data_IF_119182040930
#
_entry.id   IF_119182040930
#
_cell.length_a   1.000
_cell.length_b   1.000
_cell.length_c   1.000
_cell.angle_alpha   90.00
_cell.angle_beta   90.00
_cell.angle_gamma   90.00
#
_symmetry.space_group_name_H-M   'P 1'
#
loop_
_entity.id
_entity.type
_entity.pdbx_description
1 polymer ?
#
# COMPACT_ATOMS: atom_id res chain seq x y z
N UNK A 1 -64.37 -40.02 24.02
CA UNK A 1 -65.41 -39.95 24.90
C UNK A 1 -64.94 -38.31 25.13
N UNK A 2 -65.96 -37.41 24.36
CA UNK A 2 -67.38 -37.40 24.02
C UNK A 2 -67.31 -36.27 23.19
N UNK A 3 -67.73 -36.57 21.86
CA UNK A 3 -68.86 -36.93 20.71
C UNK A 3 -69.92 -35.72 21.84
N UNK A 4 -70.24 -34.60 21.43
CA UNK A 4 -71.41 -33.88 20.99
C UNK A 4 -71.40 -32.87 20.36
N UNK A 5 -72.08 -32.32 19.17
CA UNK A 5 -73.26 -32.88 18.39
C UNK A 5 -73.61 -32.38 17.02
N UNK A 6 -73.80 -32.81 16.28
CA UNK A 6 -75.20 -32.95 15.09
C UNK A 6 -75.91 -31.42 15.33
N UNK A 7 -76.01 -31.27 13.62
CA UNK A 7 -76.75 -32.04 12.94
C UNK A 7 -76.89 -31.36 11.24
N UNK A 8 -77.64 -31.72 10.49
CA UNK A 8 -78.30 -31.30 9.33
C UNK A 8 -78.10 -30.36 8.19
N UNK A 9 -78.06 -31.43 7.12
CA UNK A 9 -79.06 -31.56 5.80
C UNK A 9 -78.05 -31.36 4.50
N UNK A 10 -78.33 -32.09 3.52
CA UNK A 10 -78.69 -32.86 1.86
C UNK A 10 -78.92 -31.49 1.69
N UNK A 11 -78.28 -30.83 0.65
CA UNK A 11 -78.87 -31.26 -0.72
C UNK A 11 -78.04 -30.71 -1.77
N UNK A 12 -77.84 -31.53 -3.10
CA UNK A 12 -77.62 -31.16 -4.43
C UNK A 12 -78.06 -29.62 -4.29
N UNK A 13 -76.95 -28.69 -4.98
CA UNK A 13 -77.21 -28.23 -7.10
C UNK A 13 -75.98 -27.75 -7.66
N UNK A 14 -75.58 -28.24 -8.43
CA UNK A 14 -74.34 -27.98 -9.69
C UNK A 14 -74.62 -26.59 -9.92
N UNK A 15 -73.71 -25.49 -9.85
CA UNK A 15 -73.63 -24.24 -10.74
C UNK A 15 -72.13 -24.07 -10.65
N UNK A 16 -71.22 -23.97 -11.95
CA UNK A 16 -70.51 -23.49 -12.75
C UNK A 16 -70.51 -21.93 -12.24
N UNK A 17 -69.38 -21.51 -11.91
CA UNK A 17 -68.81 -20.20 -12.21
C UNK A 17 -67.20 -19.46 -12.38
N UNK A 18 -67.02 -19.12 -13.07
CA UNK A 18 -65.47 -18.79 -13.38
C UNK A 18 -64.60 -17.75 -13.00
N UNK A 19 -63.38 -18.73 -13.42
CA UNK A 19 -62.22 -17.79 -13.78
C UNK A 19 -62.02 -16.15 -13.02
N UNK A 20 -61.26 -15.60 -12.54
CA UNK A 20 -59.90 -14.72 -12.65
C UNK A 20 -58.99 -15.48 -11.86
N UNK A 21 -57.65 -15.78 -11.92
CA UNK A 21 -56.53 -15.75 -11.64
C UNK A 21 -56.28 -14.49 -10.66
N UNK A 22 -56.18 -14.45 -9.59
CA UNK A 22 -55.10 -13.59 -8.35
C UNK A 22 -53.58 -13.64 -8.72
N UNK A 23 -53.27 -13.13 -10.06
CA UNK A 23 -51.68 -12.86 -9.79
C UNK A 23 -51.40 -11.47 -9.03
N UNK A 24 -51.16 -12.07 -8.03
CA UNK A 24 -49.73 -11.35 -6.89
C UNK A 24 -49.50 -10.60 -7.23
N UNK A 25 -49.01 -9.06 -7.07
CA UNK A 25 -48.53 -8.05 -7.21
C UNK A 25 -46.78 -8.38 -6.93
N UNK A 26 -45.99 -8.71 -7.77
CA UNK A 26 -44.27 -9.17 -7.25
C UNK A 26 -44.36 -7.64 -7.75
N UNK A 27 -43.43 -6.96 -5.90
CA UNK A 27 -42.60 -5.80 -6.28
C UNK A 27 -41.10 -6.15 -6.49
N UNK A 28 -41.34 -5.90 -7.63
CA UNK A 28 -39.69 -5.55 -8.62
C UNK A 28 -39.64 -4.60 -7.85
N UNK A 29 -38.68 -4.75 -6.97
CA UNK A 29 -37.56 -4.16 -6.48
C UNK A 29 -36.79 -3.61 -8.03
N UNK A 30 -36.96 -2.52 -7.98
CA UNK A 30 -36.21 -2.07 -8.99
C UNK A 30 -34.93 -1.11 -8.02
N UNK A 31 -34.23 -1.97 -8.40
CA UNK A 31 -32.53 -1.40 -8.23
C UNK A 31 -32.41 -0.58 -9.31
N UNK A 32 -32.61 0.72 -9.20
CA UNK A 32 -32.13 1.47 -9.50
C UNK A 32 -30.78 1.86 -9.79
N UNK A 33 -29.98 0.75 -10.28
CA UNK A 33 -28.55 0.87 -10.54
C UNK A 33 -28.32 1.73 -11.78
N UNK A 34 -28.47 3.14 -11.33
CA UNK A 34 -27.93 4.43 -12.15
C UNK A 34 -26.07 3.55 -12.28
N UNK A 35 -26.44 3.64 -13.94
CA UNK A 35 -25.41 2.39 -14.39
C UNK A 35 -24.31 3.74 -14.62
N UNK A 36 -23.51 4.01 -13.53
CA UNK A 36 -22.33 4.83 -13.78
C UNK A 36 -21.50 4.65 -14.96
N UNK A 37 -21.72 5.44 -15.75
CA UNK A 37 -20.68 5.36 -16.71
C UNK A 37 -19.35 5.55 -16.83
N UNK A 38 -18.70 4.28 -16.57
CA UNK A 38 -17.42 3.71 -16.01
C UNK A 38 -16.24 4.69 -16.33
N UNK A 39 -16.65 5.41 -17.89
CA UNK A 39 -15.77 5.95 -18.27
C UNK A 39 -15.85 7.40 -17.80
N UNK A 40 -16.49 7.63 -17.01
CA UNK A 40 -16.57 8.85 -16.31
C UNK A 40 -16.40 8.77 -14.99
N UNK A 41 -15.61 7.90 -14.75
CA UNK A 41 -15.57 7.79 -12.97
C UNK A 41 -14.76 8.82 -12.41
N UNK A 42 -14.73 9.16 -11.61
CA UNK A 42 -13.53 10.51 -10.95
C UNK A 42 -12.92 9.90 -9.92
N UNK A 43 -11.88 10.50 -9.20
CA UNK A 43 -11.41 9.87 -8.38
C UNK A 43 -10.37 11.34 -7.30
N UNK A 44 -11.14 11.87 -6.67
CA UNK A 44 -10.12 13.21 -5.72
C UNK A 44 -9.43 13.09 -4.85
N UNK A 45 -8.64 13.53 -4.21
CA UNK A 45 -8.04 13.58 -3.21
C UNK A 45 -7.52 14.99 -2.12
N UNK A 46 -7.89 14.77 -1.18
CA UNK A 46 -6.90 15.99 -0.16
C UNK A 46 -6.36 15.71 0.86
N UNK A 47 -5.14 15.84 1.13
CA UNK A 47 -4.72 15.51 2.47
C UNK A 47 -3.81 16.69 3.00
N UNK A 48 -3.83 16.20 4.49
CA UNK A 48 -3.47 17.24 5.58
C UNK A 48 -2.47 16.50 6.57
N UNK A 49 -1.38 17.01 7.13
CA UNK A 49 -0.65 16.36 8.11
C UNK A 49 -1.17 16.47 9.51
N UNK A 50 -1.80 15.45 10.30
CA UNK A 50 -2.02 15.24 11.68
C UNK A 50 -0.73 15.35 12.54
N UNK A 51 0.20 15.01 12.54
CA UNK A 51 1.71 15.22 12.92
C UNK A 51 2.69 14.83 12.28
N UNK A 52 3.83 14.62 12.66
CA UNK A 52 4.85 13.78 12.13
C UNK A 52 5.27 12.74 11.12
N UNK A 53 3.92 11.90 11.82
CA UNK A 53 4.32 10.46 11.22
C UNK A 53 2.47 10.58 10.61
N UNK A 54 1.51 10.84 10.77
CA UNK A 54 0.64 10.45 10.48
C UNK A 54 -0.01 11.54 9.24
N UNK A 55 -0.66 11.23 8.02
CA UNK A 55 -1.40 11.78 7.05
C UNK A 55 -2.65 11.70 7.01
N UNK A 56 -3.49 12.58 7.15
CA UNK A 56 -4.82 12.45 6.84
C UNK A 56 -5.10 12.35 5.33
N UNK A 57 -6.11 11.71 4.99
CA UNK A 57 -6.50 11.89 3.94
C UNK A 57 -8.42 11.46 3.42
N UNK A 58 -8.17 13.29 2.53
CA UNK A 58 -9.64 12.55 2.25
C UNK A 58 -10.15 12.45 0.88
N UNK A 59 -10.81 11.88 0.95
CA UNK A 59 -11.43 10.66 -0.58
C UNK A 59 -12.70 11.37 -0.93
N UNK A 60 -13.08 11.46 -2.07
CA UNK A 60 -14.22 11.29 -2.82
C UNK A 60 -13.90 10.95 -4.27
N UNK A 61 -14.96 9.53 -4.60
CA UNK A 61 -14.64 9.20 -5.88
C UNK A 61 -15.98 8.59 -6.51
N UNK A 62 -16.50 8.61 -7.52
CA UNK A 62 -17.73 7.87 -8.37
C UNK A 62 -17.27 6.88 -9.06
N UNK A 63 -16.24 5.44 -8.31
CA UNK A 63 -16.32 4.33 -9.18
C UNK A 63 -16.84 3.66 -8.12
N UNK A 64 -17.40 2.41 -9.11
CA UNK A 64 -18.24 1.47 -8.16
C UNK A 64 -17.52 0.91 -6.99
N UNK A 65 -18.27 0.74 -6.13
CA UNK A 65 -17.82 0.24 -4.59
C UNK A 65 -18.15 -0.74 -4.62
N UNK A 66 -17.98 -1.88 -3.30
CA UNK A 66 -16.34 -1.56 -2.89
C UNK A 66 -14.80 -1.62 -3.75
N UNK A 67 -13.92 -1.01 -3.31
CA UNK A 67 -13.15 -1.19 -4.40
C UNK A 67 -11.31 -1.40 -3.22
N UNK A 68 -10.05 -1.84 -3.61
CA UNK A 68 -8.84 -1.74 -2.73
C UNK A 68 -8.64 -0.96 -3.89
N UNK A 69 -7.56 0.20 -3.33
CA UNK A 69 -7.12 1.16 -4.04
C UNK A 69 -5.52 1.90 -3.38
N UNK A 70 -4.62 1.81 -3.79
CA UNK A 70 -2.77 1.72 -3.26
C UNK A 70 -2.83 3.43 -2.48
N UNK A 71 -2.86 3.39 -1.83
CA UNK A 71 -2.47 4.96 -0.92
C UNK A 71 -1.20 5.01 -0.79
N UNK A 72 -0.30 6.17 -1.16
CA UNK A 72 1.05 6.02 -1.03
C UNK A 72 1.80 7.61 -0.18
N UNK A 73 2.46 8.16 0.56
CA UNK A 73 3.30 8.89 0.86
C UNK A 73 4.41 8.84 0.52
N UNK A 74 4.63 9.71 -0.84
CA UNK A 74 6.06 9.71 -1.13
C UNK A 74 7.67 10.88 -1.69
N UNK A 75 8.49 10.84 -1.21
CA UNK A 75 9.06 12.14 -1.19
C UNK A 75 8.65 12.93 -2.64
N UNK A 76 8.61 14.07 -2.84
CA UNK A 76 8.41 15.04 -3.83
C UNK A 76 9.33 14.72 -5.08
N UNK A 77 9.10 14.95 -6.13
CA UNK A 77 10.32 14.75 -7.24
C UNK A 77 11.08 13.56 -7.41
N UNK A 78 11.11 12.52 -6.89
CA UNK A 78 11.65 11.23 -7.62
C UNK A 78 11.64 11.12 -8.57
N UNK A 79 12.75 10.08 -9.07
CA UNK A 79 12.86 9.80 -10.44
C UNK A 79 12.60 8.48 -10.37
N UNK A 80 12.16 7.79 -11.93
CA UNK A 80 11.99 6.24 -11.58
C UNK A 80 13.12 5.42 -11.43
N UNK A 81 14.71 5.67 -11.67
CA UNK A 81 15.79 5.57 -10.81
C UNK A 81 16.08 5.69 -9.86
N UNK A 82 15.41 6.12 -9.19
CA UNK A 82 15.78 6.93 -7.19
C UNK A 82 15.25 5.56 -6.27
N UNK A 83 16.27 5.44 -5.58
CA UNK A 83 15.52 4.48 -4.86
C UNK A 83 14.14 5.53 -3.78
N UNK A 84 13.26 4.53 -3.78
CA UNK A 84 11.83 4.72 -3.39
C UNK A 84 12.41 5.13 -1.89
N UNK A 85 11.85 6.67 -1.63
CA UNK A 85 11.59 7.22 -0.17
C UNK A 85 10.02 7.63 0.14
N UNK A 86 9.24 6.79 0.43
CA UNK A 86 8.10 7.22 1.13
C UNK A 86 7.67 5.71 2.11
N UNK A 87 6.43 5.83 2.23
CA UNK A 87 5.06 4.60 2.34
C UNK A 87 4.23 4.20 1.73
N UNK A 88 3.70 3.12 1.54
CA UNK A 88 2.76 3.03 0.58
C UNK A 88 1.86 1.33 1.16
N UNK A 89 0.50 1.54 0.83
CA UNK A 89 -0.31 0.17 1.56
C UNK A 89 -1.44 1.02 1.10
N UNK A 90 -2.44 -0.75 0.70
CA UNK A 90 -3.76 -1.27 0.37
C UNK A 90 -4.61 -0.37 1.16
N UNK A 91 -5.46 0.20 0.75
CA UNK A 91 -6.61 0.90 1.16
C UNK A 91 -7.98 0.14 1.03
N UNK A 92 -8.66 0.16 1.75
CA UNK A 92 -10.34 -0.45 0.92
C UNK A 92 -11.31 0.63 0.90
N UNK A 93 -12.21 1.01 -0.10
CA UNK A 93 -12.50 2.58 -0.57
C UNK A 93 -14.15 1.88 -0.31
N UNK A 94 -15.05 1.99 0.32
CA UNK A 94 -16.27 1.10 0.44
C UNK A 94 -17.34 2.04 0.49
N UNK A 95 -17.13 3.47 0.64
CA UNK A 95 -17.55 4.74 1.06
C UNK A 95 -17.44 5.59 -0.41
N UNK A 96 -18.54 6.33 -1.13
CA UNK A 96 -17.83 7.29 -2.10
C UNK A 96 -17.50 8.55 -1.24
N UNK A 97 -17.63 9.10 -0.04
CA UNK A 97 -17.00 10.12 0.34
C UNK A 97 -15.77 8.97 1.79
N UNK A 98 -14.59 9.20 2.16
CA UNK A 98 -14.12 8.07 2.70
C UNK A 98 -12.56 9.31 3.77
N UNK A 99 -12.26 9.44 5.18
CA UNK A 99 -11.53 9.84 5.46
C UNK A 99 -10.91 8.13 6.02
N UNK A 100 -9.39 8.82 6.21
CA UNK A 100 -8.34 7.53 6.25
C UNK A 100 -7.26 8.14 6.85
N UNK A 101 -6.17 7.36 7.50
CA UNK A 101 -5.15 7.51 8.19
C UNK A 101 -4.04 7.15 7.95
N UNK A 102 -2.83 7.46 7.02
CA UNK A 102 -2.04 6.80 6.63
C UNK A 102 -0.64 7.11 7.36
N UNK A 103 -0.17 6.29 8.64
CA UNK A 103 0.97 6.14 9.51
C UNK A 103 2.53 5.72 9.06
N UNK A 104 2.97 6.71 8.53
CA UNK A 104 4.24 6.60 8.02
C UNK A 104 5.08 6.16 9.14
N UNK A 105 5.08 5.84 10.28
CA UNK A 105 5.84 5.48 11.42
C UNK A 105 6.36 3.97 10.73
N UNK A 106 4.85 2.94 10.00
CA UNK A 106 5.25 1.96 9.64
C UNK A 106 6.36 1.98 7.97
N UNK A 107 6.50 2.88 7.93
CA UNK A 107 7.70 2.68 6.72
C UNK A 107 8.95 2.22 7.20
N UNK A 108 10.03 1.16 6.16
CA UNK A 108 10.80 0.62 6.41
C UNK A 108 12.13 1.98 7.00
N UNK A 109 11.88 3.29 6.49
CA UNK A 109 13.21 3.87 7.25
C UNK A 109 12.29 5.05 7.45
N UNK A 110 12.96 5.70 8.81
CA UNK A 110 12.11 7.03 8.67
C UNK A 110 12.03 8.27 7.52
N UNK A 111 10.59 8.57 7.53
CA UNK A 111 10.63 9.76 6.35
C UNK A 111 11.72 11.20 6.78
N UNK A 112 12.35 11.40 6.07
CA UNK A 112 12.77 12.84 5.99
C UNK A 112 12.06 14.10 5.95
N UNK A 113 12.32 14.94 6.95
CA UNK A 113 11.05 15.97 6.43
C UNK A 113 11.48 16.98 5.41
N UNK A 114 10.74 17.19 4.70
CA UNK A 114 10.32 17.59 2.86
C UNK A 114 9.16 17.46 2.65
N UNK A 115 9.12 18.21 0.82
CA UNK A 115 7.63 17.99 0.46
C UNK A 115 7.29 16.84 -0.25
N UNK A 116 6.23 16.29 0.05
CA UNK A 116 5.37 14.66 -0.29
C UNK A 116 4.87 15.04 -1.01
N UNK A 117 4.41 13.79 -2.14
CA UNK A 117 2.74 13.76 -2.57
C UNK A 117 2.26 12.64 -1.56
N UNK A 118 0.96 12.95 -1.37
CA UNK A 118 0.15 11.88 -1.16
C UNK A 118 -0.64 11.65 -1.92
N UNK A 119 -0.87 10.38 -2.79
CA UNK A 119 -1.21 9.49 -3.88
C UNK A 119 -2.19 8.65 -3.48
N UNK A 120 -3.64 8.58 -3.90
CA UNK A 120 -4.38 7.58 -3.98
C UNK A 120 -4.73 7.13 -5.75
N UNK A 121 -4.29 5.94 -6.13
CA UNK A 121 -4.27 5.17 -6.94
C UNK A 121 -5.42 4.32 -7.28
N UNK A 122 -6.02 4.16 -8.12
CA UNK A 122 -6.99 2.68 -8.58
C UNK A 122 -6.49 2.35 -9.70
N UNK A 123 -6.60 1.39 -9.59
CA UNK A 123 -6.18 -0.06 -10.77
C UNK A 123 -6.77 -0.85 -10.78
N UNK A 124 -7.93 -1.25 -12.04
CA UNK A 124 -8.96 -1.86 -12.17
C UNK A 124 -8.61 -3.49 -11.99
N UNK A 125 -7.44 -3.63 -12.75
CA UNK A 125 -6.82 -5.29 -12.42
C UNK A 125 -6.64 -6.27 -11.81
N UNK A 126 -6.32 -5.17 -10.60
CA UNK A 126 -6.47 -5.93 -8.48
C UNK A 126 -7.64 -5.66 -7.86
N UNK A 127 -7.54 -4.15 -8.06
CA UNK A 127 -8.43 -3.37 -6.91
C UNK A 127 -9.99 -3.34 -6.91
N UNK A 128 -10.87 -3.94 -8.74
CA UNK A 128 -11.91 -4.69 -8.58
C UNK A 128 -12.00 -5.97 -8.16
N UNK A 129 -10.84 -6.43 -8.09
CA UNK A 129 -10.96 -8.21 -8.03
C UNK A 129 -11.45 -8.72 -7.08
N UNK A 130 -11.57 -8.07 -5.93
CA UNK A 130 -12.00 -8.75 -4.33
C UNK A 130 -13.36 -7.80 -3.99
N UNK A 131 -13.90 -6.66 -4.80
CA UNK A 131 -14.76 -5.78 -4.66
C UNK A 131 -15.53 -5.98 -5.56
N UNK A 132 -16.39 -4.76 -5.79
CA UNK A 132 -17.41 -4.20 -7.17
C UNK A 132 -16.86 -4.85 -8.66
N UNK A 133 -17.15 -5.69 -9.71
CA UNK A 133 -16.58 -6.01 -10.82
C UNK A 133 -17.22 -4.76 -11.78
N UNK A 134 -18.24 -4.43 -11.76
CA UNK A 134 -19.01 -2.96 -12.47
C UNK A 134 -17.38 -2.19 -12.33
N UNK A 135 -16.35 -1.81 -11.20
CA UNK A 135 -15.44 -1.17 -11.33
C UNK A 135 -14.26 -1.93 -12.71
N UNK A 136 -14.39 -2.77 -12.94
CA UNK A 136 -13.45 -3.36 -13.84
C UNK A 136 -13.23 -2.64 -15.15
N UNK A 137 -14.06 -2.16 -15.44
CA UNK A 137 -14.83 -1.61 -16.41
C UNK A 137 -14.31 0.34 -16.43
N UNK A 138 -13.65 0.28 -15.34
CA UNK A 138 -13.18 1.97 -15.08
C UNK A 138 -11.85 2.45 -15.35
N UNK A 139 -11.25 3.29 -16.02
CA UNK A 139 -9.71 2.96 -16.18
C UNK A 139 -9.08 3.20 -15.29
N UNK A 140 -7.58 3.22 -15.18
CA UNK A 140 -6.61 3.51 -14.03
C UNK A 140 -6.77 5.03 -13.58
N UNK A 141 -6.84 5.62 -12.31
CA UNK A 141 -7.24 6.61 -11.72
C UNK A 141 -6.34 7.40 -11.02
N UNK A 142 -5.93 8.05 -10.98
CA UNK A 142 -4.67 8.73 -9.24
C UNK A 142 -5.22 9.87 -9.67
N UNK A 143 -5.14 10.46 -8.27
CA UNK A 143 -4.99 11.08 -7.83
C UNK A 143 -4.02 11.94 -6.01
N UNK A 144 -4.01 12.62 -6.43
CA UNK A 144 -2.69 13.57 -6.16
C UNK A 144 -2.80 14.75 -4.85
N UNK A 145 -2.35 14.71 -3.68
CA UNK A 145 -2.14 16.25 -2.83
C UNK A 145 -0.39 16.20 -2.43
N UNK A 146 -0.28 17.83 -2.61
CA UNK A 146 0.88 18.07 -2.09
C UNK A 146 0.89 18.27 -0.38
N UNK A 147 2.10 17.57 0.52
CA UNK A 147 1.96 17.77 1.70
C UNK A 147 3.21 17.80 2.39
N UNK A 148 3.72 18.43 3.50
CA UNK A 148 5.30 18.88 3.97
C UNK A 148 5.23 18.07 5.46
N UNK A 149 5.68 17.00 5.43
CA UNK A 149 6.28 16.06 6.90
C UNK A 149 7.27 16.86 7.02
N UNK A 150 6.98 17.36 8.44
CA UNK A 150 7.93 18.04 9.47
C UNK A 150 8.77 17.33 10.46
N UNK A 151 8.99 16.07 10.05
CA UNK A 151 9.58 14.19 10.65
C UNK A 151 10.68 15.01 11.14
N UNK A 152 11.00 13.80 11.83
CA UNK A 152 12.62 14.08 12.94
C UNK A 152 13.85 13.41 12.49
N UNK A 153 13.53 12.84 11.29
CA UNK A 153 14.62 12.30 9.98
C UNK A 153 16.02 13.43 9.38
N UNK A 154 17.03 13.01 9.14
CA UNK A 154 17.69 13.17 8.22
C UNK A 154 17.54 13.99 7.12
N UNK A 155 17.95 15.27 6.46
CA UNK A 155 17.26 15.88 5.69
C UNK A 155 17.27 15.21 4.06
N UNK A 156 16.75 15.80 3.47
CA UNK A 156 16.45 14.72 1.97
C UNK A 156 17.95 14.64 1.18
N UNK A 157 18.82 15.34 1.38
CA UNK A 157 20.39 15.46 0.83
C UNK A 157 21.09 14.28 1.17
N UNK A 158 21.11 13.84 2.46
CA UNK A 158 21.53 13.24 3.09
C UNK A 158 20.95 11.52 3.13
N UNK A 159 19.29 11.14 2.54
CA UNK A 159 18.39 10.31 2.12
C UNK A 159 19.09 9.63 0.70
N UNK A 160 19.26 11.11 0.23
CA UNK A 160 19.64 10.74 -1.24
C UNK A 160 20.53 9.87 -1.85
N UNK A 161 21.99 10.62 -0.27
CA UNK A 161 22.86 10.50 -0.68
C UNK A 161 23.36 9.07 -0.07
N UNK A 162 22.57 8.68 1.13
CA UNK A 162 22.54 6.82 1.65
C UNK A 162 22.07 6.06 0.63
N UNK A 163 21.19 6.28 -0.67
CA UNK A 163 20.30 5.77 -1.35
C UNK A 163 21.46 5.73 -2.30
N UNK A 164 22.26 6.47 -2.92
CA UNK A 164 23.25 6.54 -4.04
C UNK A 164 24.16 5.50 -3.50
N UNK A 165 24.35 5.57 -2.34
CA UNK A 165 25.91 5.07 -1.69
C UNK A 165 25.77 3.33 -1.79
N UNK A 166 24.34 2.90 -1.26
CA UNK A 166 23.69 1.63 -1.12
C UNK A 166 23.49 1.35 -2.66
N UNK A 167 23.00 1.74 -3.44
CA UNK A 167 23.29 1.34 -5.26
C UNK A 167 24.36 1.22 -5.38
N UNK A 168 25.38 2.11 -5.08
CA UNK A 168 26.65 1.53 -6.01
C UNK A 168 27.36 0.52 -5.11
N UNK A 169 26.87 0.17 -3.75
CA UNK A 169 27.26 -1.15 -3.40
C UNK A 169 26.74 -2.26 -3.89
N UNK A 170 25.62 -2.35 -4.16
CA UNK A 170 24.57 -3.38 -5.24
C UNK A 170 25.16 -3.44 -6.24
N UNK A 171 25.58 -2.43 -7.43
CA UNK A 171 25.41 -2.82 -8.35
C UNK A 171 27.38 -2.97 -9.16
N UNK A 172 28.12 -2.56 -8.00
CA UNK A 172 29.79 -2.32 -7.82
C UNK A 172 30.43 -3.52 -6.81
N UNK A 173 29.44 -3.79 -5.83
CA UNK A 173 30.30 -4.85 -4.54
C UNK A 173 29.84 -6.22 -4.99
N UNK A 174 30.54 -7.06 -6.10
CA UNK A 174 31.00 -8.79 -6.11
C UNK A 174 31.50 -9.09 -4.55
N UNK A 175 30.97 -10.34 -4.74
CA UNK A 175 31.81 -11.21 -3.61
C UNK A 175 32.72 -11.71 -3.57
N UNK A 176 34.23 -11.56 -2.94
CA UNK A 176 35.77 -11.68 -3.26
C UNK A 176 36.00 -10.16 -3.98
N UNK A 177 35.88 -9.01 -3.95
CA UNK A 177 35.89 -7.57 -4.00
C UNK A 177 37.61 -7.59 -3.33
N UNK A 178 38.54 -7.28 -3.23
CA UNK A 178 39.86 -6.77 -3.04
C UNK A 178 39.27 -6.37 -1.73
N UNK A 179 40.06 -6.09 -0.48
CA UNK A 179 39.43 -5.30 0.81
C UNK A 179 40.78 -4.25 0.59
N UNK A 180 40.36 -3.19 0.11
CA UNK A 180 41.27 -1.84 0.33
C UNK A 180 40.08 -0.69 1.41
N UNK A 181 40.67 -0.61 2.53
CA UNK A 181 40.07 0.18 3.49
C UNK A 181 39.79 1.82 2.85
N UNK A 182 41.05 2.30 2.46
CA UNK A 182 41.03 3.48 2.43
C UNK A 182 40.28 3.94 0.43
N UNK A 183 40.12 2.86 -0.51
CA UNK A 183 39.31 2.82 -1.67
C UNK A 183 37.62 3.09 -1.13
N UNK A 184 37.24 2.20 -0.17
CA UNK A 184 35.93 2.03 0.43
C UNK A 184 35.63 3.34 1.41
N UNK A 185 36.61 3.66 1.98
CA UNK A 185 36.31 5.21 2.83
C UNK A 185 36.17 6.10 1.89
N UNK A 186 37.09 6.57 1.29
CA UNK A 186 36.88 7.74 0.19
C UNK A 186 35.89 7.76 -0.80
N UNK A 187 35.27 6.46 -1.09
CA UNK A 187 33.38 6.43 -1.49
C UNK A 187 32.48 6.40 -0.77
N UNK A 188 32.50 5.69 0.52
CA UNK A 188 31.18 5.24 1.81
C UNK A 188 31.37 5.82 2.59
N UNK A 189 32.35 6.88 2.81
CA UNK A 189 32.69 7.36 4.17
C UNK A 189 33.44 6.65 4.99
N UNK A 190 33.74 7.32 6.32
CA UNK A 190 34.33 6.59 7.57
C UNK A 190 33.69 5.23 7.79
N UNK A 191 34.62 4.26 7.77
CA UNK A 191 34.31 3.04 8.93
C UNK A 191 34.16 2.77 9.78
N UNK A 192 33.18 2.31 10.71
CA UNK A 192 33.48 1.77 11.76
C UNK A 192 33.75 0.61 12.01
N UNK A 193 34.83 -0.26 12.28
CA UNK A 193 35.23 -1.56 12.59
C UNK A 193 34.76 -2.39 14.14
N UNK A 194 34.29 -3.59 13.86
CA UNK A 194 33.43 -3.99 15.04
C UNK A 194 34.15 -5.62 14.83
N UNK A 195 33.79 -6.31 15.54
CA UNK A 195 33.92 -7.98 15.68
C UNK A 195 32.22 -8.62 14.52
N UNK A 196 33.21 -9.55 13.75
CA UNK A 196 31.86 -10.44 12.91
C UNK A 196 31.71 -11.57 13.76
N UNK A 197 30.18 -11.66 13.55
CA UNK A 197 30.29 -13.27 14.31
C UNK A 197 29.63 -14.90 13.63
N UNK A 198 30.24 -14.36 12.45
CA UNK A 198 29.85 -14.91 10.97
C UNK A 198 30.94 -15.71 10.89
N UNK A 199 32.30 -15.68 11.46
CA UNK A 199 33.41 -16.17 11.72
C UNK A 199 34.24 -15.95 12.83
N UNK A 200 35.72 -16.00 13.24
CA UNK A 200 36.69 -15.75 13.82
C UNK A 200 37.64 -14.98 13.04
N UNK A 201 37.69 -15.61 11.76
CA UNK A 201 38.62 -14.89 10.63
C UNK A 201 37.66 -13.66 9.64
N UNK A 202 36.55 -13.26 10.32
CA UNK A 202 35.82 -12.19 9.87
C UNK A 202 36.11 -10.60 10.29
N UNK A 203 36.35 -9.48 9.88
CA UNK A 203 35.97 -7.96 10.60
C UNK A 203 34.94 -7.35 9.73
N UNK A 204 33.97 -6.86 10.72
CA UNK A 204 32.26 -5.92 10.18
C UNK A 204 32.96 -4.94 10.17
N UNK A 205 32.87 -4.22 8.98
CA UNK A 205 32.91 -2.36 9.07
C UNK A 205 32.02 -1.97 8.26
N UNK A 206 31.44 -1.54 9.62
CA UNK A 206 30.05 -0.48 8.99
C UNK A 206 30.26 0.66 9.04
N UNK A 207 29.69 0.80 7.67
CA UNK A 207 29.73 2.30 6.80
C UNK A 207 28.60 3.04 6.80
N UNK A 208 28.31 4.17 8.31
CA UNK A 208 27.05 4.46 8.80
C UNK A 208 26.44 5.79 7.57
N UNK A 209 27.43 6.02 6.57
CA UNK A 209 26.43 6.70 5.48
C UNK A 209 26.15 6.36 4.76
N UNK A 210 26.18 5.27 4.35
CA UNK A 210 25.44 4.13 3.27
C UNK A 210 24.93 2.95 4.24
N UNK A 211 24.66 2.62 5.38
CA UNK A 211 24.07 2.15 6.03
C UNK A 211 24.27 0.88 5.86
N UNK A 212 26.03 0.41 5.27
CA UNK A 212 25.82 -0.79 5.04
C UNK A 212 27.25 -1.49 5.71
N UNK A 213 27.13 -2.65 5.87
CA UNK A 213 28.11 -3.61 6.67
C UNK A 213 28.78 -4.20 5.32
N UNK A 214 30.21 -4.53 5.41
CA UNK A 214 31.44 -5.08 4.95
C UNK A 214 31.81 -5.95 5.38
N UNK A 215 31.93 -7.23 5.16
CA UNK A 215 32.36 -8.56 5.99
C UNK A 215 33.60 -9.18 5.39
N UNK A 216 34.55 -8.90 6.22
CA UNK A 216 36.27 -8.98 5.30
C UNK A 216 36.71 -9.99 5.78
N UNK A 217 36.99 -11.17 5.04
CA UNK A 217 37.93 -12.27 5.36
C UNK A 217 39.03 -11.65 6.03
N UNK A 218 39.69 -11.92 6.73
CA UNK A 218 41.03 -11.31 7.41
C UNK A 218 42.30 -11.80 6.49
N UNK A 219 42.25 -13.03 6.40
CA UNK A 219 43.33 -13.97 5.70
C UNK A 219 43.32 -13.97 3.92
N UNK A 220 42.46 -13.61 3.70
CA UNK A 220 42.17 -13.51 2.12
C UNK A 220 42.29 -11.67 1.74
N UNK A 221 41.89 -11.68 2.53
CA UNK A 221 41.99 -9.78 2.32
C UNK A 221 40.66 -8.83 1.34
N UNK A 222 39.73 -9.82 1.59
CA UNK A 222 38.52 -9.69 0.50
C UNK A 222 37.25 -9.77 1.48
N UNK A 223 36.75 -9.03 0.66
CA UNK A 223 35.00 -8.93 1.22
C UNK A 223 34.54 -10.17 0.36
N UNK A 224 34.00 -10.64 2.01
CA UNK A 224 33.33 -11.99 1.70
C UNK A 224 31.67 -12.18 1.30
N UNK A 225 30.93 -10.88 2.31
CA UNK A 225 29.77 -10.17 1.71
C UNK A 225 29.61 -9.04 1.79
N UNK A 226 28.49 -8.68 1.88
CA UNK A 226 27.72 -7.28 2.26
C UNK A 226 25.96 -7.17 2.60
N UNK A 227 26.16 -6.29 4.22
CA UNK A 227 24.63 -6.08 4.39
C UNK A 227 23.94 -5.31 4.84
N UNK A 228 23.07 -4.47 4.05
CA UNK A 228 22.17 -3.80 5.19
C UNK A 228 22.04 -3.76 6.40
N UNK A 229 22.57 -2.27 6.98
CA UNK A 229 22.63 -1.94 8.77
C UNK A 229 23.36 -2.47 8.92
N UNK A 230 23.66 -2.10 10.21
CA UNK A 230 25.09 -2.22 11.25
C UNK A 230 24.72 -3.66 11.82
N UNK A 231 25.45 -4.22 11.24
CA UNK A 231 25.53 -6.36 11.69
C UNK A 231 26.42 -6.88 11.28
N UNK A 232 26.35 -7.86 12.04
CA UNK A 232 27.89 -8.94 12.61
C UNK A 232 27.94 -10.09 11.58
N UNK A 233 27.07 -10.49 10.75
CA UNK A 233 27.08 -11.92 10.30
C UNK A 233 25.90 -11.55 8.35
#
# INVERSE_FOLDING_TARGET
>A
MKLEDQMIRLSFYAAFALLIGCSEPSDELETNTTLVDASKATLSVTAENLDQNRVQFEVQTTIPLPVEMMASVSLKGQKPNDVFIGHSERVTVDEDKLNFIIDTSNSKDPLPAGEYEAELSFYPRWGAKNGNEAANSVPELHAKADIKLEASGTNRANAERKNELQRWVMNNLAMNEPWNRKSFEKRLGPSQKGSSTMSHLHDAYYFPNADVTLLVNRLKNEVTVWRMGNVTE
#
